data_IF_516676760647
#
_entry.id   IF_516676760647
#
_cell.length_a   1.000
_cell.length_b   1.000
_cell.length_c   1.000
_cell.angle_alpha   90.00
_cell.angle_beta   90.00
_cell.angle_gamma   90.00
#
_symmetry.space_group_name_H-M   'P 1'
#
loop_
_entity.id
_entity.type
_entity.pdbx_description
1 polymer ?
#
# COMPACT_ATOMS: atom_id res chain seq x y z
N UNK A 1 83.12 -30.25 -54.73
CA UNK A 1 81.29 -29.90 -54.40
C UNK A 1 80.98 -30.69 -53.22
N UNK A 2 80.83 -31.74 -53.29
CA UNK A 2 80.57 -33.34 -52.01
C UNK A 2 81.13 -32.41 -50.45
N UNK A 3 81.36 -32.07 -50.12
CA UNK A 3 81.99 -31.38 -49.08
C UNK A 3 81.12 -29.87 -48.97
N UNK A 4 81.00 -29.21 -50.02
CA UNK A 4 80.23 -27.88 -49.37
C UNK A 4 78.87 -28.39 -49.24
N UNK A 5 78.62 -29.30 -50.22
CA UNK A 5 77.17 -29.37 -49.83
C UNK A 5 76.43 -30.00 -48.63
N UNK A 6 77.72 -30.84 -48.00
CA UNK A 6 77.46 -31.39 -46.83
C UNK A 6 77.04 -30.54 -45.54
N UNK A 7 78.56 -29.17 -45.54
CA UNK A 7 78.37 -28.08 -45.10
C UNK A 7 77.01 -27.23 -44.95
N UNK A 8 76.37 -27.05 -46.17
CA UNK A 8 75.53 -26.21 -46.28
C UNK A 8 74.05 -27.09 -45.97
N UNK A 9 74.02 -28.56 -46.05
CA UNK A 9 72.94 -29.25 -45.33
C UNK A 9 72.71 -28.99 -43.74
N UNK A 10 74.84 -29.27 -43.01
CA UNK A 10 74.10 -29.24 -41.29
C UNK A 10 73.63 -27.70 -41.31
N UNK A 11 74.19 -26.61 -41.62
CA UNK A 11 73.97 -25.25 -41.41
C UNK A 11 72.15 -24.94 -41.78
N UNK A 12 71.57 -25.90 -42.84
CA UNK A 12 70.31 -25.72 -42.86
C UNK A 12 69.40 -26.41 -41.77
N UNK A 13 69.80 -28.03 -41.53
CA UNK A 13 69.19 -28.32 -40.45
C UNK A 13 69.43 -27.59 -38.76
N UNK A 14 70.33 -27.10 -38.57
CA UNK A 14 70.57 -26.20 -37.47
C UNK A 14 69.66 -25.55 -37.13
N UNK A 15 69.25 -24.79 -38.49
CA UNK A 15 68.76 -22.97 -38.64
C UNK A 15 67.24 -23.89 -38.79
N UNK A 16 66.86 -24.89 -39.14
CA UNK A 16 65.72 -25.59 -39.38
C UNK A 16 65.32 -25.97 -37.55
N UNK A 17 66.37 -26.34 -36.62
CA UNK A 17 65.83 -26.75 -35.35
C UNK A 17 65.87 -25.38 -34.91
N UNK A 18 66.61 -24.38 -34.59
CA UNK A 18 66.39 -23.20 -34.56
C UNK A 18 65.20 -22.67 -34.13
N UNK A 19 64.67 -22.68 -35.26
CA UNK A 19 63.25 -22.07 -35.50
C UNK A 19 61.98 -22.96 -35.18
N UNK A 20 62.21 -24.09 -35.34
CA UNK A 20 60.96 -25.00 -34.33
C UNK A 20 61.53 -24.75 -32.78
N UNK A 21 62.82 -24.31 -32.25
CA UNK A 21 62.66 -24.39 -30.97
C UNK A 21 62.02 -22.79 -30.46
N UNK A 22 62.05 -22.01 -31.37
CA UNK A 22 61.35 -20.87 -31.19
C UNK A 22 60.27 -20.31 -31.38
N UNK A 23 59.41 -21.52 -32.81
CA UNK A 23 58.11 -21.74 -32.80
C UNK A 23 57.32 -22.25 -31.06
N UNK A 24 58.15 -23.22 -30.69
CA UNK A 24 57.68 -23.66 -29.61
C UNK A 24 57.93 -22.95 -28.35
N UNK A 25 58.93 -22.29 -28.39
CA UNK A 25 58.90 -20.74 -26.82
C UNK A 25 57.74 -20.41 -26.88
N UNK A 26 57.41 -19.82 -28.12
CA UNK A 26 56.40 -18.78 -28.44
C UNK A 26 55.14 -19.54 -27.85
N UNK A 27 54.63 -20.67 -28.78
CA UNK A 27 53.57 -21.43 -28.37
C UNK A 27 53.64 -21.72 -26.99
N UNK A 28 54.60 -21.91 -26.24
CA UNK A 28 54.38 -22.33 -25.01
C UNK A 28 54.17 -21.37 -23.75
N UNK A 29 55.19 -19.91 -24.14
CA UNK A 29 54.35 -18.87 -23.31
C UNK A 29 52.86 -17.93 -24.06
N UNK A 30 52.60 -18.46 -25.04
CA UNK A 30 51.48 -18.15 -25.48
C UNK A 30 50.25 -18.98 -24.15
N UNK A 31 51.01 -20.41 -24.47
CA UNK A 31 49.79 -21.51 -23.61
C UNK A 31 49.70 -21.10 -21.94
N UNK A 32 51.10 -20.58 -21.08
CA UNK A 32 51.03 -20.38 -20.27
C UNK A 32 50.22 -19.15 -19.78
N UNK A 33 50.52 -17.56 -20.98
CA UNK A 33 49.58 -16.89 -20.59
C UNK A 33 48.00 -16.69 -20.64
N UNK A 34 47.27 -17.98 -21.29
CA UNK A 34 45.95 -18.07 -21.61
C UNK A 34 45.70 -19.04 -20.41
N UNK A 35 46.25 -19.71 -19.92
CA UNK A 35 46.33 -20.41 -18.52
C UNK A 35 45.83 -19.74 -17.62
N UNK A 36 46.63 -18.32 -17.61
CA UNK A 36 46.69 -17.86 -15.95
C UNK A 36 45.65 -16.65 -16.60
N UNK A 37 45.46 -16.42 -17.32
CA UNK A 37 44.27 -15.23 -17.39
C UNK A 37 42.58 -16.23 -17.57
N UNK A 38 42.63 -17.18 -17.94
CA UNK A 38 41.89 -18.02 -17.42
C UNK A 38 41.54 -18.34 -15.77
N UNK A 39 42.65 -18.80 -15.14
CA UNK A 39 42.60 -18.77 -13.66
C UNK A 39 42.01 -17.29 -13.11
N UNK A 40 42.72 -16.12 -13.99
CA UNK A 40 42.64 -15.23 -13.09
C UNK A 40 40.92 -14.76 -13.53
N UNK A 41 39.87 -15.36 -14.68
CA UNK A 41 38.63 -15.22 -14.89
C UNK A 41 37.69 -16.17 -14.17
N UNK A 42 38.13 -17.11 -13.88
CA UNK A 42 38.13 -18.23 -12.72
C UNK A 42 37.99 -17.41 -11.44
N UNK A 43 38.64 -17.13 -10.89
CA UNK A 43 38.79 -16.31 -9.67
C UNK A 43 37.65 -15.11 -9.45
N UNK A 44 37.74 -14.33 -10.67
CA UNK A 44 36.87 -13.64 -10.32
C UNK A 44 35.50 -13.74 -10.48
N UNK A 45 35.08 -14.58 -11.34
CA UNK A 45 33.83 -15.24 -11.00
C UNK A 45 33.87 -16.03 -10.04
N UNK A 46 34.43 -16.46 -9.02
CA UNK A 46 34.36 -17.29 -7.92
C UNK A 46 33.75 -16.26 -6.85
N UNK A 47 34.48 -15.16 -6.48
CA UNK A 47 34.63 -14.16 -6.20
C UNK A 47 33.79 -13.20 -6.24
N UNK A 48 32.64 -12.79 -7.62
CA UNK A 48 31.73 -12.49 -8.21
C UNK A 48 30.34 -13.42 -7.39
N UNK A 49 30.31 -14.81 -7.86
CA UNK A 49 29.45 -15.44 -7.09
C UNK A 49 29.30 -15.43 -5.32
N UNK A 50 30.70 -15.48 -4.80
CA UNK A 50 30.46 -15.12 -3.41
C UNK A 50 29.91 -14.16 -3.01
N UNK A 51 30.19 -13.16 -3.55
CA UNK A 51 29.89 -11.67 -3.12
C UNK A 51 27.84 -11.68 -3.51
N UNK A 52 27.79 -12.05 -4.41
CA UNK A 52 26.37 -12.56 -4.88
C UNK A 52 25.58 -13.06 -3.70
N UNK A 53 26.19 -14.41 -3.64
CA UNK A 53 25.42 -15.37 -2.41
C UNK A 53 25.03 -14.87 -1.08
N UNK A 54 26.09 -13.74 -0.31
CA UNK A 54 26.24 -13.10 0.49
C UNK A 54 25.09 -12.02 0.47
N UNK A 55 25.00 -11.37 -1.04
CA UNK A 55 24.28 -10.21 -0.72
C UNK A 55 22.34 -10.50 -0.76
N UNK A 56 21.86 -11.65 -1.84
CA UNK A 56 21.50 -12.46 -1.60
C UNK A 56 20.78 -12.62 -0.24
N UNK A 57 21.70 -13.55 0.66
CA UNK A 57 21.64 -14.23 1.51
C UNK A 57 20.71 -12.72 2.75
N UNK A 58 21.86 -11.40 2.43
CA UNK A 58 21.04 -10.33 3.07
C UNK A 58 19.89 -9.86 3.25
N UNK A 59 19.80 -9.44 1.83
CA UNK A 59 18.14 -9.73 0.94
C UNK A 59 17.23 -10.22 1.76
N UNK A 60 17.41 -11.71 1.38
CA UNK A 60 16.31 -12.21 2.08
C UNK A 60 16.22 -12.18 3.44
N UNK A 61 17.22 -12.18 4.25
CA UNK A 61 17.35 -11.77 6.02
C UNK A 61 16.54 -10.75 5.97
N UNK A 62 16.32 -9.24 5.29
CA UNK A 62 15.69 -8.28 5.48
C UNK A 62 14.32 -8.52 5.22
N UNK A 63 13.86 -9.30 3.87
CA UNK A 63 12.49 -9.33 3.77
C UNK A 63 11.89 -9.92 4.38
N UNK A 64 12.66 -10.91 5.08
CA UNK A 64 11.91 -12.23 6.42
C UNK A 64 11.48 -11.18 7.22
N UNK A 65 12.41 -9.99 7.32
CA UNK A 65 12.48 -9.76 9.12
C UNK A 65 11.26 -8.55 8.69
N UNK A 66 11.10 -7.80 7.40
CA UNK A 66 10.07 -7.05 6.91
C UNK A 66 8.60 -7.76 6.91
N UNK A 67 8.75 -8.79 6.33
CA UNK A 67 7.45 -9.79 6.20
C UNK A 67 6.65 -10.11 7.71
N UNK A 68 7.71 -10.42 8.50
CA UNK A 68 7.11 -10.76 9.92
C UNK A 68 6.37 -9.28 10.68
N UNK A 69 7.02 -8.39 10.59
CA UNK A 69 6.48 -7.71 10.97
C UNK A 69 5.22 -6.88 10.46
N UNK A 70 4.75 -7.33 9.18
CA UNK A 70 3.81 -6.72 8.44
C UNK A 70 2.38 -7.74 8.76
N UNK A 71 3.10 -9.22 8.96
CA UNK A 71 2.37 -10.26 9.38
C UNK A 71 1.71 -9.86 10.66
N UNK A 72 2.77 -9.33 11.70
CA UNK A 72 2.63 -9.12 13.31
C UNK A 72 1.80 -8.08 13.51
N UNK A 73 1.66 -6.77 12.61
CA UNK A 73 0.88 -5.90 12.38
C UNK A 73 -0.74 -6.10 11.97
N UNK A 74 -0.34 -6.95 11.10
CA UNK A 74 -1.81 -7.78 10.11
C UNK A 74 -2.83 -8.51 11.42
N UNK A 75 -2.01 -9.28 12.44
CA UNK A 75 -2.31 -9.72 13.25
C UNK A 75 -3.22 -9.27 14.51
N UNK A 76 -2.16 -7.58 14.80
CA UNK A 76 -2.79 -7.07 15.67
C UNK A 76 -3.57 -6.18 15.47
N UNK A 77 -4.35 -6.01 14.12
CA UNK A 77 -4.78 -5.08 13.52
C UNK A 77 -6.10 -5.84 13.55
N UNK A 78 -6.19 -7.16 13.20
CA UNK A 78 -7.19 -7.91 12.85
C UNK A 78 -7.98 -8.15 14.29
N UNK A 79 -7.46 -8.24 15.39
CA UNK A 79 -8.13 -8.20 16.65
C UNK A 79 -8.05 -7.01 17.27
N UNK A 80 -7.59 -5.95 16.87
CA UNK A 80 -8.41 -4.83 17.38
C UNK A 80 -9.56 -3.86 16.05
N UNK A 81 -9.32 -4.82 15.16
CA UNK A 81 -11.00 -4.51 14.57
C UNK A 81 -11.93 -5.43 14.91
N UNK A 82 -11.69 -6.45 15.49
CA UNK A 82 -12.82 -7.10 15.90
C UNK A 82 -13.09 -6.97 17.06
N UNK A 83 -12.28 -6.16 18.20
CA UNK A 83 -12.34 -5.62 19.67
C UNK A 83 -13.43 -4.47 19.09
N UNK A 84 -13.10 -3.26 18.69
CA UNK A 84 -14.00 -2.29 17.88
C UNK A 84 -15.16 -2.48 17.35
N UNK A 85 -14.92 -3.56 16.29
CA UNK A 85 -16.38 -3.99 16.14
C UNK A 85 -17.24 -4.43 17.31
N UNK A 86 -16.84 -4.96 17.81
CA UNK A 86 -17.84 -5.57 19.27
C UNK A 86 -17.90 -4.44 20.51
N UNK A 87 -17.47 -3.55 20.09
CA UNK A 87 -17.96 -2.33 21.45
C UNK A 87 -18.50 -1.19 20.45
N UNK A 88 -18.33 -1.06 18.96
CA UNK A 88 -19.54 -0.50 18.35
C UNK A 88 -20.89 -1.32 18.71
N UNK A 89 -20.79 -2.30 18.29
CA UNK A 89 -22.60 -3.37 18.60
C UNK A 89 -22.54 -2.84 19.98
N UNK A 90 -21.99 -2.89 21.27
CA UNK A 90 -22.31 -2.69 22.25
C UNK A 90 -23.10 -1.02 22.48
N UNK A 91 -21.87 -0.24 22.00
CA UNK A 91 -22.81 1.01 21.82
C UNK A 91 -23.87 1.60 21.05
N UNK A 92 -24.08 0.82 20.44
CA UNK A 92 -25.31 1.17 18.98
C UNK A 92 -26.09 0.46 19.43
N UNK A 93 -25.99 -1.20 20.34
CA UNK A 93 -27.44 -1.33 21.21
C UNK A 93 -27.29 -0.44 22.38
N UNK A 94 -26.72 0.12 22.81
CA UNK A 94 -26.97 0.94 24.11
C UNK A 94 -27.40 2.39 23.50
N UNK A 95 -26.95 3.13 22.93
CA UNK A 95 -27.73 3.64 22.24
C UNK A 95 -29.51 4.10 21.79
N UNK A 96 -29.37 2.81 20.81
CA UNK A 96 -31.26 2.80 20.38
C UNK A 96 -32.16 2.35 21.61
N UNK A 97 -31.56 2.27 23.24
CA UNK A 97 -32.26 1.70 24.22
C UNK A 97 -32.24 3.08 24.53
N UNK A 98 -31.93 4.20 24.82
CA UNK A 98 -31.84 5.85 25.34
C UNK A 98 -32.90 6.67 24.66
N UNK A 99 -33.81 6.97 25.12
CA UNK A 99 -34.28 8.08 24.91
C UNK A 99 -33.36 9.19 24.29
N UNK A 100 -34.42 9.62 22.71
CA UNK A 100 -33.45 10.42 21.99
C UNK A 100 -34.30 11.85 22.64
N UNK A 101 -33.59 13.16 23.11
CA UNK A 101 -33.75 13.82 23.23
C UNK A 101 -33.84 15.01 21.95
N UNK A 102 -35.18 15.57 21.70
CA UNK A 102 -35.21 16.47 19.92
C UNK A 102 -35.52 18.34 20.78
N UNK A 103 -35.18 19.11 20.36
CA UNK A 103 -35.20 20.43 20.29
C UNK A 103 -36.51 20.12 19.52
N UNK A 104 -38.14 20.93 19.64
CA UNK A 104 -38.71 21.37 19.01
C UNK A 104 -38.81 22.89 18.77
N UNK A 105 -38.75 23.68 17.19
CA UNK A 105 -38.64 24.79 16.89
C UNK A 105 -39.75 24.80 16.33
N UNK A 106 -41.01 25.56 16.66
CA UNK A 106 -42.15 26.01 15.71
C UNK A 106 -41.93 27.09 15.12
N UNK A 107 -41.28 26.76 14.06
CA UNK A 107 -41.18 27.87 12.77
C UNK A 107 -43.07 28.34 12.48
N UNK A 108 -42.79 29.55 12.86
CA UNK A 108 -44.31 29.96 12.13
C UNK A 108 -44.69 29.49 10.72
N UNK A 109 -45.67 28.85 10.18
CA UNK A 109 -45.92 28.29 9.09
C UNK A 109 -45.96 30.02 8.15
N UNK A 110 -45.10 29.64 6.94
CA UNK A 110 -44.97 30.62 5.55
C UNK A 110 -45.71 30.00 5.02
N UNK A 111 -46.91 28.85 5.36
CA UNK A 111 -47.19 28.20 4.18
C UNK A 111 -49.15 28.87 4.32
N UNK A 112 -48.95 30.00 3.37
CA UNK A 112 -50.43 30.98 3.85
C UNK A 112 -51.64 29.99 2.83
N UNK A 113 -52.49 29.78 3.04
CA UNK A 113 -53.79 29.14 2.48
C UNK A 113 -54.43 30.28 1.13
N UNK A 114 -53.49 29.93 -0.13
CA UNK A 114 -54.57 30.63 -1.55
C UNK A 114 -55.59 30.18 -1.27
N UNK A 115 -56.43 31.23 -1.02
CA UNK A 115 -57.96 30.93 -1.11
C UNK A 115 -58.80 32.01 -0.54
N UNK A 116 -59.07 32.70 -1.83
CA UNK A 116 -59.53 34.19 -1.58
C UNK A 116 -61.13 33.54 -1.57
N UNK A 117 -61.50 34.61 0.49
CA UNK A 117 -62.89 34.12 0.90
C UNK A 117 -63.28 35.25 1.33
N UNK A 118 -64.43 36.38 1.83
CA UNK A 118 -64.76 37.51 2.05
C UNK A 118 -64.25 37.86 3.44
N UNK A 119 -63.64 38.49 3.59
CA UNK A 119 -63.48 39.48 5.25
C UNK A 119 -64.41 39.66 6.21
N UNK A 120 -65.27 38.84 6.57
CA UNK A 120 -65.83 38.91 8.29
C UNK A 120 -65.86 38.12 9.35
N UNK A 121 -64.50 37.35 9.61
CA UNK A 121 -65.17 37.19 11.32
C UNK A 121 -63.51 37.55 12.09
N UNK A 122 -63.13 37.99 12.73
CA UNK A 122 -61.84 38.05 13.69
C UNK A 122 -61.91 37.23 14.43
N UNK A 123 -61.12 36.08 14.64
CA UNK A 123 -60.63 34.98 15.74
C UNK A 123 -59.80 35.54 16.88
N UNK A 124 -60.57 35.27 18.14
CA UNK A 124 -60.15 36.35 19.17
C UNK A 124 -58.32 36.07 19.65
N UNK A 125 -58.18 36.70 20.17
CA UNK A 125 -56.85 36.58 21.06
C UNK A 125 -55.81 35.91 20.68
N UNK A 126 -54.16 36.79 20.00
CA UNK A 126 -53.14 36.18 20.86
C UNK A 126 -53.06 36.52 22.06
N UNK A 127 -53.44 36.00 23.56
CA UNK A 127 -52.89 35.84 24.45
C UNK A 127 -51.40 35.57 24.52
N UNK A 128 -50.55 36.38 25.12
CA UNK A 128 -49.22 36.68 25.47
C UNK A 128 -48.82 35.68 26.84
N UNK A 129 -48.82 34.48 25.74
CA UNK A 129 -48.11 33.06 26.68
C UNK A 129 -46.81 32.91 26.46
N UNK A 130 -45.74 33.50 27.26
CA UNK A 130 -44.42 32.85 27.31
C UNK A 130 -44.27 31.72 26.96
N UNK A 131 -43.69 31.33 25.50
CA UNK A 131 -43.61 30.17 25.32
C UNK A 131 -42.44 29.28 26.52
N UNK A 132 -43.06 29.03 27.81
CA UNK A 132 -42.11 28.17 28.39
C UNK A 132 -40.99 27.53 27.67
N UNK A 133 -39.63 27.93 27.65
CA UNK A 133 -38.32 27.90 27.13
C UNK A 133 -38.20 25.99 28.05
N UNK A 134 -39.23 25.26 28.47
CA UNK A 134 -39.26 23.68 28.69
C UNK A 134 -39.85 23.38 28.35
N UNK A 135 -41.02 24.21 27.17
CA UNK A 135 -41.65 23.20 26.40
C UNK A 135 -41.20 22.97 24.84
N UNK A 136 -39.85 23.53 24.96
CA UNK A 136 -38.91 23.63 23.53
C UNK A 136 -38.04 22.14 23.37
N UNK A 137 -38.45 21.14 24.47
CA UNK A 137 -37.64 19.83 24.29
C UNK A 137 -38.46 18.80 24.83
N UNK A 138 -38.56 17.77 23.90
CA UNK A 138 -39.20 16.56 23.50
C UNK A 138 -38.71 15.49 23.81
N UNK A 139 -39.29 14.50 23.83
CA UNK A 139 -38.40 12.99 23.61
C UNK A 139 -39.23 12.46 22.51
N UNK A 140 -38.04 12.25 21.59
CA UNK A 140 -38.88 11.30 20.00
C UNK A 140 -39.72 10.47 20.11
N UNK A 141 -40.58 10.16 19.67
CA UNK A 141 -41.42 8.83 19.85
C UNK A 141 -40.72 7.73 19.08
N UNK A 142 -40.80 6.62 19.60
CA UNK A 142 -40.04 5.46 19.37
C UNK A 142 -40.26 4.56 17.46
N UNK A 143 -41.01 5.38 17.01
CA UNK A 143 -41.33 5.04 15.75
C UNK A 143 -40.23 6.05 14.76
N UNK A 144 -40.23 7.33 15.04
CA UNK A 144 -39.54 8.33 14.32
C UNK A 144 -38.31 8.35 14.55
N UNK A 145 -37.80 7.87 16.06
CA UNK A 145 -36.41 7.56 16.60
C UNK A 145 -35.68 6.61 15.46
N UNK A 146 -36.75 5.41 15.66
CA UNK A 146 -35.98 4.35 14.24
C UNK A 146 -35.77 4.79 12.70
N UNK A 147 -36.74 6.04 12.51
CA UNK A 147 -36.57 6.36 11.39
C UNK A 147 -35.64 7.51 10.92
N UNK A 148 -34.93 8.02 12.17
CA UNK A 148 -33.73 9.19 12.03
C UNK A 148 -32.97 8.03 12.43
N UNK A 149 -32.54 6.83 12.77
CA UNK A 149 -31.48 6.38 13.03
C UNK A 149 -31.24 5.62 11.52
N UNK A 150 -32.43 5.10 10.80
CA UNK A 150 -32.47 4.52 9.56
C UNK A 150 -31.60 5.78 8.42
N UNK A 151 -32.47 6.64 8.84
CA UNK A 151 -31.72 7.59 7.55
C UNK A 151 -30.39 8.48 7.95
N UNK A 152 -29.75 8.09 9.29
CA UNK A 152 -28.45 8.36 9.90
C UNK A 152 -27.73 7.00 9.28
N UNK A 153 -27.79 5.85 9.15
CA UNK A 153 -27.18 4.71 8.71
C UNK A 153 -26.93 4.96 7.04
N UNK A 154 -27.87 4.82 6.97
CA UNK A 154 -27.93 5.09 5.03
C UNK A 154 -27.16 7.19 4.91
N UNK A 155 -26.72 7.87 5.67
CA UNK A 155 -26.07 8.84 5.33
C UNK A 155 -24.52 8.71 5.35
N UNK A 156 -24.55 7.92 6.43
CA UNK A 156 -22.98 7.36 6.72
C UNK A 156 -22.69 6.17 5.86
N UNK A 157 -23.18 5.25 5.17
CA UNK A 157 -23.02 4.40 4.30
C UNK A 157 -22.52 5.45 2.86
N UNK A 158 -23.22 6.14 2.93
CA UNK A 158 -22.88 7.21 1.40
C UNK A 158 -21.52 8.23 1.51
N UNK A 159 -21.58 8.13 2.73
CA UNK A 159 -19.88 9.46 3.35
C UNK A 159 -19.33 8.50 3.16
N UNK A 160 -18.62 7.35 3.80
CA UNK A 160 -18.02 6.05 3.84
C UNK A 160 -18.10 6.18 2.33
N UNK A 161 -18.76 5.69 1.26
CA UNK A 161 -18.43 5.43 0.17
C UNK A 161 -17.72 6.71 -0.55
N UNK A 162 -17.91 8.09 0.04
CA UNK A 162 -17.43 9.12 -0.88
C UNK A 162 -15.84 9.43 -0.27
N UNK A 163 -16.08 8.82 1.03
CA UNK A 163 -14.42 9.09 1.76
C UNK A 163 -13.65 7.84 0.83
N UNK A 164 -13.70 7.28 0.12
CA UNK A 164 -13.23 5.50 -0.27
C UNK A 164 -12.99 6.21 -1.72
N UNK A 165 -13.87 6.59 -2.50
CA UNK A 165 -13.94 7.41 -4.30
C UNK A 165 -12.64 8.34 -3.99
N UNK A 166 -12.87 9.49 -3.31
CA UNK A 166 -11.77 10.23 -2.81
C UNK A 166 -10.49 10.04 -2.13
N UNK A 167 -10.51 9.04 -1.15
CA UNK A 167 -9.07 8.57 -1.10
C UNK A 167 -8.10 8.06 -2.36
N UNK A 168 -8.71 7.30 -3.35
CA UNK A 168 -8.40 6.67 -4.25
C UNK A 168 -8.12 7.53 -5.31
N UNK A 169 -9.09 8.57 -5.19
CA UNK A 169 -8.53 10.09 -6.43
C UNK A 169 -7.38 11.08 -5.72
N UNK A 170 -7.11 10.89 -4.44
CA UNK A 170 -5.98 11.21 -4.21
C UNK A 170 -4.34 10.50 -4.00
N UNK A 171 -4.64 9.46 -4.11
CA UNK A 171 -3.39 7.83 -3.91
C UNK A 171 -2.71 7.86 -5.14
N UNK A 172 -3.35 8.74 -6.12
CA UNK A 172 -2.57 8.88 -7.86
C UNK A 172 -2.25 9.94 -8.16
#
# INVERSE_FOLDING_TARGET
MLAALERWATVALLLACLALAGVADWQMRRARAARAELAALQAAVAAQNAQAARALQTLTEQRDAAQARADAAHTLQEQTDAQNQAEIARLAGELERRPVRVRIVTRPAACGPGGCGPTDHAPAGADAGAADASAAYGVLPPGNARRLAAVIAEMETVNAAYASCRARLLQH
#
